data_IF_146297709185
#
_entry.id   IF_146297709185
#
_cell.length_a   1.000
_cell.length_b   1.000
_cell.length_c   1.000
_cell.angle_alpha   90.00
_cell.angle_beta   90.00
_cell.angle_gamma   90.00
#
_symmetry.space_group_name_H-M   'P 1'
#
loop_
_entity.id
_entity.type
_entity.pdbx_description
1 polymer ?
#
# COMPACT_ATOMS: atom_id res chain seq x y z
N UNK A 1 -12.27 56.66 -7.22
CA UNK A 1 -11.66 55.83 -7.46
C UNK A 1 -10.82 54.75 -6.61
N UNK A 2 -10.28 55.22 -5.85
CA UNK A 2 -9.75 54.70 -4.49
C UNK A 2 -10.15 53.94 -4.09
N UNK A 3 -11.92 53.41 -3.79
CA UNK A 3 -12.26 52.74 -3.39
C UNK A 3 -12.39 50.68 -4.31
N UNK A 4 -12.48 51.61 -5.35
CA UNK A 4 -12.40 50.22 -6.19
C UNK A 4 -11.37 49.69 -6.42
N UNK A 5 -10.08 50.62 -5.93
CA UNK A 5 -8.61 50.02 -6.11
C UNK A 5 -8.16 49.15 -4.89
N UNK A 6 -8.71 50.05 -3.57
CA UNK A 6 -8.64 48.91 -2.50
C UNK A 6 -9.28 47.97 -2.47
N UNK A 7 -10.70 47.53 -3.25
CA UNK A 7 -11.28 46.52 -3.32
C UNK A 7 -10.51 45.81 -3.84
N UNK A 8 -9.91 46.02 -5.07
CA UNK A 8 -9.14 44.98 -6.12
C UNK A 8 -7.77 44.76 -5.12
N UNK A 9 -7.23 45.27 -4.32
CA UNK A 9 -6.21 44.93 -3.36
C UNK A 9 -6.64 43.82 -2.86
N UNK A 10 -7.49 44.24 -1.83
CA UNK A 10 -8.17 43.38 -0.94
C UNK A 10 -8.55 41.88 -1.38
N UNK A 11 -9.10 41.66 -2.78
CA UNK A 11 -9.63 40.68 -3.64
C UNK A 11 -8.00 39.90 -4.09
N UNK A 12 -6.71 40.38 -4.45
CA UNK A 12 -5.54 40.27 -4.54
C UNK A 12 -5.18 39.24 -3.73
N UNK A 13 -5.12 40.05 -2.24
CA UNK A 13 -4.40 39.29 -1.07
C UNK A 13 -5.34 38.38 -1.03
N UNK A 14 -6.63 38.09 -0.56
CA UNK A 14 -7.68 37.35 -0.55
C UNK A 14 -7.15 35.72 -1.61
N UNK A 15 -7.17 35.84 -2.89
CA UNK A 15 -6.75 35.43 -3.74
C UNK A 15 -5.36 34.59 -3.23
N UNK A 16 -4.53 35.73 -3.07
CA UNK A 16 -3.02 35.03 -2.61
C UNK A 16 -2.82 34.47 -1.62
N UNK A 17 -4.19 34.24 -0.33
CA UNK A 17 -4.00 33.33 0.79
C UNK A 17 -4.78 32.11 0.15
N UNK A 18 -5.75 32.11 -0.54
CA UNK A 18 -6.68 31.39 -1.11
C UNK A 18 -5.15 30.17 -1.94
N UNK A 19 -4.88 30.68 -2.29
CA UNK A 19 -4.14 29.83 -3.36
C UNK A 19 -2.97 28.94 -2.33
N UNK A 20 -1.94 29.71 -1.50
CA UNK A 20 -1.22 29.22 -0.26
C UNK A 20 -2.32 28.32 0.42
N UNK A 21 -3.71 28.17 0.46
CA UNK A 21 -4.55 26.80 1.25
C UNK A 21 -5.10 26.39 -0.14
N UNK A 22 -4.67 26.26 -0.86
CA UNK A 22 -5.01 25.59 -2.42
C UNK A 22 -3.48 24.55 -1.98
N UNK A 23 -2.58 24.85 -1.93
CA UNK A 23 -1.48 24.34 -2.44
C UNK A 23 -1.20 23.10 -1.04
N UNK A 24 -1.47 23.64 -0.18
CA UNK A 24 -1.30 22.77 1.04
C UNK A 24 -2.50 21.63 1.19
N UNK A 25 -3.42 22.37 0.62
CA UNK A 25 -4.83 21.38 0.43
C UNK A 25 -3.99 20.02 -0.35
N UNK A 26 -3.87 20.56 -1.54
CA UNK A 26 -3.12 20.04 -2.78
C UNK A 26 -2.10 18.71 -2.38
N UNK A 27 -1.24 19.25 -1.90
CA UNK A 27 -0.02 18.34 -1.24
C UNK A 27 -0.20 17.58 0.13
N UNK A 28 -1.32 17.50 0.61
CA UNK A 28 -2.12 16.65 1.39
C UNK A 28 -2.37 15.67 0.34
N UNK A 29 -3.67 16.06 0.17
CA UNK A 29 -4.27 15.12 -0.99
C UNK A 29 -3.55 14.19 -1.88
N UNK A 30 -2.51 15.05 -2.58
CA UNK A 30 -1.74 13.90 -3.04
C UNK A 30 -0.32 12.85 -2.26
N UNK A 31 -0.33 13.78 -1.14
CA UNK A 31 0.84 12.71 -0.24
C UNK A 31 -0.24 11.60 0.49
N UNK A 32 -1.23 11.89 0.12
CA UNK A 32 -2.65 10.60 0.89
C UNK A 32 -2.81 9.73 -0.45
N UNK A 33 -2.54 9.94 -1.24
CA UNK A 33 -3.01 9.51 -2.64
C UNK A 33 -1.63 8.28 -2.86
N UNK A 34 -0.36 9.26 -2.73
CA UNK A 34 0.59 8.38 -2.38
C UNK A 34 0.93 7.26 -1.89
N UNK A 35 0.54 7.64 -0.55
CA UNK A 35 0.45 6.66 0.85
C UNK A 35 -0.57 5.38 0.66
N UNK A 36 -1.59 5.70 -0.14
CA UNK A 36 -2.82 4.75 -0.48
C UNK A 36 -2.16 3.87 -1.26
N UNK A 37 -1.05 4.53 -2.80
CA UNK A 37 -1.19 3.61 -3.60
C UNK A 37 0.07 2.92 -3.84
N UNK A 38 0.70 3.11 -2.15
CA UNK A 38 1.85 2.27 -2.23
C UNK A 38 1.11 1.01 -0.83
N UNK A 39 -0.13 1.11 0.18
CA UNK A 39 -0.70 0.18 0.08
C UNK A 39 -1.39 -0.66 -0.77
N UNK A 40 -1.74 -0.37 -1.70
CA UNK A 40 -2.39 -0.95 -2.66
C UNK A 40 -1.69 -1.87 -3.75
N UNK A 41 -0.54 -1.18 -4.19
CA UNK A 41 0.98 -2.07 -5.09
C UNK A 41 1.40 -3.32 -3.77
N UNK A 42 1.65 -3.07 -2.74
CA UNK A 42 1.63 -4.26 -1.79
C UNK A 42 1.04 -5.28 -1.85
N UNK A 43 -0.31 -5.49 -1.94
CA UNK A 43 -1.18 -5.84 -1.99
C UNK A 43 -1.14 -7.14 -3.18
N UNK A 44 -1.23 -5.95 -3.92
CA UNK A 44 -1.26 -6.80 -5.64
C UNK A 44 -0.04 -7.67 -5.69
N UNK A 45 1.30 -7.13 -5.26
CA UNK A 45 2.29 -8.53 -5.32
C UNK A 45 2.21 -9.53 -4.38
N UNK A 46 1.17 -9.66 -3.45
CA UNK A 46 1.29 -10.35 -2.46
C UNK A 46 0.59 -11.63 -3.20
N UNK A 47 -0.61 -11.37 -3.92
CA UNK A 47 -1.42 -12.03 -5.05
C UNK A 47 -0.99 -12.63 -6.12
N UNK A 48 -0.20 -12.10 -6.95
CA UNK A 48 0.77 -12.16 -8.10
C UNK A 48 2.22 -12.66 -7.93
N UNK A 49 2.34 -14.11 -7.97
CA UNK A 49 3.87 -14.64 -8.09
C UNK A 49 4.32 -13.65 -9.74
N UNK A 50 3.67 -12.84 -10.32
CA UNK A 50 4.48 -12.53 -11.59
C UNK A 50 5.84 -11.61 -11.23
N UNK A 51 6.47 -12.07 -12.07
CA UNK A 51 8.34 -11.89 -11.43
C UNK A 51 8.27 -10.32 -12.51
N UNK A 52 7.29 -8.98 -11.81
CA UNK A 52 8.06 -7.83 -12.30
C UNK A 52 8.92 -7.35 -11.45
N UNK A 53 10.04 -7.34 -12.65
CA UNK A 53 11.67 -6.80 -11.92
C UNK A 53 11.57 -5.31 -10.93
N UNK A 54 10.43 -4.74 -10.31
CA UNK A 54 10.22 -3.75 -9.38
C UNK A 54 11.21 -4.03 -8.08
N UNK A 55 12.16 -3.92 -7.57
CA UNK A 55 12.72 -3.66 -6.20
C UNK A 55 11.90 -2.77 -5.26
N UNK A 56 10.62 -2.65 -5.25
CA UNK A 56 10.06 -2.63 -4.02
C UNK A 56 9.73 -3.56 -3.09
N UNK A 57 10.41 -2.79 -1.79
CA UNK A 57 10.69 -3.51 -0.37
C UNK A 57 8.57 -3.90 -0.37
N UNK A 58 8.48 -5.34 -0.44
CA UNK A 58 7.09 -5.43 -0.52
C UNK A 58 6.92 -5.00 1.39
N UNK A 59 5.64 -4.26 1.73
CA UNK A 59 5.49 -4.17 2.88
C UNK A 59 4.75 -5.41 3.20
N UNK A 60 5.45 -5.57 4.90
CA UNK A 60 3.80 -6.80 5.35
C UNK A 60 2.73 -6.24 5.73
N UNK A 61 1.85 -7.09 5.65
CA UNK A 61 0.73 -7.22 6.01
C UNK A 61 0.45 -6.27 7.41
N UNK A 62 1.41 -6.62 8.67
CA UNK A 62 1.38 -5.49 9.74
C UNK A 62 1.71 -4.18 9.49
N UNK A 63 2.17 -3.83 8.40
CA UNK A 63 2.81 -2.68 8.07
C UNK A 63 1.82 -1.62 7.00
N UNK A 64 1.43 -2.51 6.47
CA UNK A 64 -0.10 -2.33 5.74
C UNK A 64 -1.21 -1.68 6.55
N UNK A 65 -1.55 -2.39 7.36
CA UNK A 65 -2.13 -2.46 8.75
C UNK A 65 -1.78 -1.14 9.40
N UNK A 66 -0.98 -0.85 9.92
CA UNK A 66 -0.71 0.36 10.54
C UNK A 66 -0.85 1.96 9.70
N UNK A 67 -0.13 1.61 8.34
CA UNK A 67 -0.04 2.77 7.44
C UNK A 67 -1.46 3.44 7.38
N UNK A 68 -2.36 1.96 7.12
CA UNK A 68 -3.86 2.50 6.75
C UNK A 68 -4.77 2.92 7.91
N UNK A 69 -4.38 2.65 8.88
CA UNK A 69 -4.63 3.17 10.48
C UNK A 69 -4.24 4.56 10.78
N UNK A 70 -3.24 4.78 10.62
CA UNK A 70 -2.56 6.08 10.31
C UNK A 70 -3.00 6.67 9.52
N UNK A 71 -3.24 6.80 8.52
CA UNK A 71 -3.69 7.66 7.41
C UNK A 71 -5.55 7.74 7.34
N UNK A 72 -6.09 6.63 8.08
CA UNK A 72 -7.16 6.93 8.87
C UNK A 72 -7.62 7.88 10.26
N UNK A 73 -6.61 7.91 11.19
CA UNK A 73 -6.69 8.78 11.98
C UNK A 73 -6.33 9.90 12.02
N UNK A 74 -5.81 10.32 10.62
CA UNK A 74 -5.32 11.73 10.12
C UNK A 74 -6.32 12.00 9.24
N UNK A 75 -7.33 11.31 8.98
CA UNK A 75 -8.53 12.01 8.13
C UNK A 75 -9.22 12.98 8.58
N UNK A 76 -9.60 13.04 9.89
CA UNK A 76 -10.21 14.24 10.69
C UNK A 76 -9.77 15.70 10.45
N UNK A 77 -8.35 15.47 10.72
CA UNK A 77 -7.87 16.72 9.98
C UNK A 77 -7.54 17.59 9.13
N UNK A 78 -7.48 16.28 8.32
CA UNK A 78 -7.68 16.83 6.81
C UNK A 78 -8.68 17.14 6.74
N UNK A 79 -9.62 16.19 6.62
CA UNK A 79 -11.54 17.27 6.48
C UNK A 79 -11.49 18.60 6.93
N UNK A 80 -10.92 18.86 8.16
CA UNK A 80 -11.14 20.07 8.51
C UNK A 80 -10.19 21.10 8.13
N UNK A 81 -9.15 20.93 6.93
CA UNK A 81 -8.40 21.43 6.28
C UNK A 81 -9.19 22.26 5.08
N UNK A 82 -9.84 21.12 4.65
CA UNK A 82 -10.78 21.09 3.66
C UNK A 82 -11.81 21.63 3.43
N UNK A 83 -12.60 21.43 4.69
CA UNK A 83 -13.29 22.65 5.11
C UNK A 83 -13.25 24.36 4.92
N UNK A 84 -11.82 24.47 6.04
CA UNK A 84 -11.59 25.22 5.75
C UNK A 84 -11.27 26.17 4.20
N UNK A 85 -10.64 25.66 3.59
CA UNK A 85 -10.50 26.34 2.44
C UNK A 85 -11.57 26.52 1.54
N UNK A 86 -13.06 25.49 1.60
CA UNK A 86 -13.96 25.56 1.05
C UNK A 86 -14.93 26.60 1.62
N UNK A 87 -14.29 26.84 2.90
CA UNK A 87 -15.41 28.11 4.01
C UNK A 87 -14.62 29.47 3.12
N UNK A 88 -13.39 29.88 3.04
CA UNK A 88 -12.99 30.76 2.58
C UNK A 88 -12.29 30.96 1.00
N UNK A 89 -12.94 29.94 0.21
CA UNK A 89 -13.66 30.45 -1.02
C UNK A 89 -14.69 30.62 -0.84
N UNK A 90 -15.99 29.87 -0.41
CA UNK A 90 -17.10 30.78 -0.63
C UNK A 90 -17.16 32.64 -0.32
N UNK A 91 -16.34 32.45 1.19
CA UNK A 91 -16.24 33.88 1.43
C UNK A 91 -15.57 34.62 0.72
N UNK A 92 -14.78 34.61 0.00
CA UNK A 92 -14.61 35.30 -0.91
C UNK A 92 -15.42 35.57 -2.04
N UNK A 93 -16.33 34.37 -2.48
CA UNK A 93 -16.73 34.46 -3.81
C UNK A 93 -18.24 35.65 -2.98
N UNK A 94 -18.44 35.27 -1.82
CA UNK A 94 -19.57 36.18 -1.44
C UNK A 94 -19.09 37.76 -1.16
N UNK A 95 -17.73 38.09 -0.58
CA UNK A 95 -17.09 39.22 -1.02
C UNK A 95 -16.98 39.89 -1.89
N UNK A 96 -17.18 39.47 -3.01
CA UNK A 96 -16.57 39.92 -4.28
C UNK A 96 -17.79 39.09 -5.62
N UNK A 97 -19.10 39.84 -5.45
CA UNK A 97 -20.10 39.41 -6.35
C UNK A 97 -20.23 39.82 -7.64
N UNK A 98 -19.41 40.75 -8.14
CA UNK A 98 -19.83 41.66 -9.39
C UNK A 98 -18.12 41.39 -10.20
N UNK A 99 -16.96 40.34 -8.86
CA UNK A 99 -16.24 39.68 -9.97
C UNK A 99 -16.43 38.54 -10.65
N UNK A 100 -15.60 38.39 -11.50
CA UNK A 100 -15.27 36.97 -11.81
C UNK A 100 -14.60 36.23 -11.27
N UNK A 101 -15.23 35.20 -10.74
CA UNK A 101 -14.91 33.79 -9.53
C UNK A 101 -15.41 32.58 -10.18
N UNK A 102 -15.86 32.56 -10.88
CA UNK A 102 -15.70 31.16 -11.56
C UNK A 102 -15.27 29.97 -11.88
N UNK A 103 -13.30 30.41 -11.89
CA UNK A 103 -12.58 30.16 -11.52
C UNK A 103 -12.17 29.26 -10.26
N UNK A 104 -12.28 30.35 -9.12
CA UNK A 104 -12.14 29.99 -8.19
C UNK A 104 -13.42 28.93 -7.51
N UNK A 105 -14.10 28.87 -8.08
CA UNK A 105 -15.48 28.39 -7.99
C UNK A 105 -14.76 26.27 -8.61
N UNK A 106 -14.68 26.55 -9.54
CA UNK A 106 -14.23 25.19 -10.23
C UNK A 106 -13.37 24.70 -9.82
N UNK A 107 -11.72 25.58 -9.14
CA UNK A 107 -10.72 24.85 -8.84
C UNK A 107 -11.26 24.56 -7.02
N UNK A 108 -12.66 25.47 -6.51
CA UNK A 108 -12.93 24.19 -5.12
C UNK A 108 -13.77 23.46 -5.32
N UNK A 109 -14.76 23.06 -6.23
CA UNK A 109 -15.32 22.30 -7.08
C UNK A 109 -14.27 21.09 -6.87
N UNK A 110 -13.53 20.63 -7.99
CA UNK A 110 -12.97 19.89 -8.07
C UNK A 110 -11.62 19.73 -7.05
N UNK A 111 -11.12 20.21 -6.02
CA UNK A 111 -10.68 19.92 -5.23
C UNK A 111 -11.28 18.88 -4.37
N UNK A 112 -12.99 19.58 -4.21
CA UNK A 112 -13.58 19.06 -2.84
C UNK A 112 -13.86 17.79 -3.50
N UNK A 113 -14.65 17.88 -4.93
CA UNK A 113 -14.51 15.97 -5.62
C UNK A 113 -13.35 15.02 -5.21
N UNK A 114 -12.32 15.81 -5.68
CA UNK A 114 -10.64 14.62 -5.18
C UNK A 114 -11.11 13.98 -4.04
N UNK A 115 -10.95 15.21 -3.27
CA UNK A 115 -11.10 14.72 -1.67
C UNK A 115 -11.76 13.79 -1.61
N UNK A 116 -13.22 13.59 -2.08
CA UNK A 116 -14.37 13.21 -1.42
C UNK A 116 -14.62 11.69 -2.36
N UNK A 117 -14.04 11.39 -3.19
CA UNK A 117 -13.05 10.09 -3.75
C UNK A 117 -12.56 9.47 -2.87
N UNK A 118 -10.89 10.51 -2.63
CA UNK A 118 -9.94 10.10 -2.06
C UNK A 118 -10.19 9.41 -0.60
N UNK A 119 -10.85 10.04 0.07
CA UNK A 119 -11.91 9.50 1.26
C UNK A 119 -13.06 8.11 1.28
N UNK A 120 -13.86 8.32 0.21
CA UNK A 120 -14.33 6.75 -0.13
C UNK A 120 -13.46 6.10 -0.32
N UNK A 121 -12.79 6.33 -1.17
CA UNK A 121 -11.11 4.47 -1.21
C UNK A 121 -10.69 4.38 -0.26
N UNK A 122 -10.22 5.06 0.92
CA UNK A 122 -9.44 5.13 1.89
C UNK A 122 -10.36 4.07 2.67
N UNK A 123 -11.68 4.76 2.76
CA UNK A 123 -12.90 3.79 3.57
C UNK A 123 -12.95 2.37 3.21
N UNK A 124 -13.13 1.87 1.57
CA UNK A 124 -13.30 0.70 0.88
C UNK A 124 -11.85 0.02 1.37
N UNK A 125 -10.77 0.70 1.29
CA UNK A 125 -9.69 0.16 1.52
C UNK A 125 -9.39 -0.38 3.13
N UNK A 126 -10.03 0.40 4.17
CA UNK A 126 -10.14 0.03 5.43
C UNK A 126 -10.89 -1.14 5.41
N UNK A 127 -12.09 -1.24 5.15
CA UNK A 127 -13.04 -2.63 4.53
C UNK A 127 -12.14 -3.96 4.16
N UNK A 128 -11.82 -3.69 3.24
CA UNK A 128 -11.18 -4.55 2.88
C UNK A 128 -9.83 -5.13 3.54
N UNK A 129 -9.26 -4.26 3.98
CA UNK A 129 -8.22 -4.90 5.10
C UNK A 129 -8.58 -5.66 6.38
N UNK A 130 -9.72 -5.36 6.61
CA UNK A 130 -10.34 -5.31 7.84
C UNK A 130 -11.56 -6.80 7.88
N UNK A 131 -11.53 -7.21 6.27
CA UNK A 131 -12.59 -8.40 6.26
C UNK A 131 -11.24 -9.59 5.38
N UNK A 132 -10.09 -9.04 5.14
CA UNK A 132 -9.27 -10.71 5.01
C UNK A 132 -8.24 -10.88 6.17
N UNK A 133 -9.09 -10.23 7.11
CA UNK A 133 -8.82 -11.43 8.45
C UNK A 133 -9.73 -12.40 7.94
N UNK A 134 -8.86 -13.82 7.51
CA UNK A 134 -9.11 -14.98 7.85
C UNK A 134 -9.10 -15.39 6.09
N UNK A 135 -8.26 -16.35 5.58
CA UNK A 135 -8.22 -17.76 6.10
C UNK A 135 -6.71 -17.75 6.63
N UNK A 136 -6.58 -18.63 7.69
CA UNK A 136 -5.51 -19.75 8.74
C UNK A 136 -4.30 -19.90 7.61
N UNK A 137 -3.71 -19.14 7.39
CA UNK A 137 -2.23 -19.26 7.21
C UNK A 137 -1.06 -19.13 7.82
N UNK A 138 -1.52 -18.19 9.14
CA UNK A 138 -0.68 -17.72 9.77
C UNK A 138 -0.79 -18.77 10.64
N UNK A 139 -1.23 -19.88 11.04
CA UNK A 139 -1.07 -21.37 11.99
C UNK A 139 0.21 -22.16 11.28
N UNK A 140 0.22 -22.59 9.93
CA UNK A 140 1.33 -23.53 9.72
C UNK A 140 2.54 -22.89 9.60
N UNK A 141 3.09 -21.39 9.60
CA UNK A 141 4.22 -21.39 9.95
C UNK A 141 5.16 -20.92 11.33
N UNK A 142 3.98 -21.00 12.11
CA UNK A 142 3.99 -21.18 13.72
C UNK A 142 3.94 -22.80 14.08
N UNK A 143 3.53 -23.61 13.14
CA UNK A 143 3.59 -25.08 13.94
C UNK A 143 4.83 -25.50 13.35
N UNK A 144 5.38 -24.96 12.13
CA UNK A 144 6.67 -25.85 11.49
C UNK A 144 7.81 -25.08 12.18
N UNK A 145 7.44 -23.94 13.17
CA UNK A 145 8.31 -23.42 13.62
C UNK A 145 8.75 -23.86 15.21
N UNK A 146 7.18 -24.34 15.80
CA UNK A 146 7.55 -24.74 16.92
C UNK A 146 7.95 -26.60 16.82
N UNK A 147 7.63 -27.10 16.07
CA UNK A 147 7.95 -28.29 15.28
C UNK A 147 9.59 -28.24 15.59
N UNK A 148 9.99 -27.18 14.79
CA UNK A 148 11.63 -26.97 14.41
C UNK A 148 12.20 -26.78 15.84
N UNK A 149 11.38 -26.00 16.84
CA UNK A 149 12.39 -25.41 18.16
C UNK A 149 12.11 -26.70 19.28
N UNK A 150 11.24 -27.98 19.58
CA UNK A 150 11.53 -29.29 20.20
C UNK A 150 12.79 -30.14 19.37
N UNK A 151 13.35 -30.07 18.31
CA UNK A 151 14.34 -30.63 17.77
C UNK A 151 15.89 -29.70 18.15
N UNK A 152 15.71 -29.03 19.23
CA UNK A 152 16.96 -29.00 19.60
C UNK A 152 17.72 -29.79 21.15
N UNK A 153 18.31 -30.29 20.45
CA UNK A 153 19.62 -31.43 21.01
C UNK A 153 19.82 -30.87 22.17
N UNK A 154 19.98 -31.64 23.43
CA UNK A 154 20.84 -31.12 24.47
C UNK A 154 21.75 -31.14 24.09
N UNK A 155 22.67 -29.91 23.97
CA UNK A 155 23.98 -29.61 24.63
C UNK A 155 24.42 -28.85 24.72
N UNK A 156 24.71 -28.65 26.52
CA UNK A 156 25.54 -28.16 26.68
C UNK A 156 26.76 -27.59 26.42
N UNK A 157 27.31 -26.77 25.80
CA UNK A 157 27.88 -25.89 25.60
C UNK A 157 28.67 -24.51 25.23
N UNK A 158 29.25 -23.70 25.97
CA UNK A 158 28.87 -22.27 25.60
C UNK A 158 29.58 -21.62 24.69
N UNK A 159 28.57 -20.95 24.26
CA UNK A 159 28.48 -20.53 22.91
C UNK A 159 29.28 -19.17 22.74
N UNK A 160 30.62 -19.23 21.75
CA UNK A 160 30.96 -17.84 21.68
C UNK A 160 30.26 -17.38 20.06
N UNK A 161 29.88 -16.02 20.23
CA UNK A 161 29.21 -15.78 19.25
C UNK A 161 29.98 -15.77 17.94
N UNK A 162 29.43 -16.17 16.57
CA UNK A 162 30.41 -16.43 15.28
C UNK A 162 30.61 -15.33 14.99
N UNK A 163 32.32 -15.76 14.62
CA UNK A 163 33.00 -14.43 13.63
C UNK A 163 31.89 -13.68 12.48
N UNK A 164 32.48 -12.89 11.67
CA UNK A 164 32.30 -12.40 10.60
C UNK A 164 32.28 -12.89 9.42
N UNK A 165 33.27 -14.28 9.32
CA UNK A 165 33.70 -14.62 8.53
C UNK A 165 32.86 -16.41 8.48
N UNK A 166 32.74 -16.81 9.71
CA UNK A 166 32.00 -17.72 9.94
C UNK A 166 30.49 -17.21 9.03
N UNK A 167 29.42 -16.24 9.74
CA UNK A 167 28.68 -15.64 9.14
C UNK A 167 28.38 -15.92 7.66
N UNK A 168 29.63 -15.22 7.33
CA UNK A 168 29.57 -15.38 5.63
C UNK A 168 29.21 -16.44 4.97
N UNK A 169 30.32 -17.80 5.79
CA UNK A 169 30.37 -19.17 5.31
C UNK A 169 29.16 -19.62 5.43
N UNK A 170 28.36 -19.52 6.10
CA UNK A 170 26.83 -19.67 6.76
C UNK A 170 26.00 -18.92 5.86
N UNK A 171 26.43 -17.94 5.33
CA UNK A 171 25.62 -17.37 4.12
C UNK A 171 25.57 -18.19 3.07
N UNK A 172 26.83 -18.56 2.70
CA UNK A 172 27.30 -18.85 1.03
C UNK A 172 26.83 -20.60 0.74
N UNK A 173 26.88 -21.19 2.07
CA UNK A 173 26.29 -22.12 2.50
C UNK A 173 24.71 -22.37 2.41
N UNK A 174 24.03 -21.39 2.49
CA UNK A 174 23.00 -21.14 2.55
C UNK A 174 22.16 -21.25 1.32
N UNK A 175 23.25 -20.28 0.51
CA UNK A 175 22.84 -19.79 -0.58
C UNK A 175 22.77 -20.94 -1.80
N UNK A 176 24.25 -21.91 -1.70
CA UNK A 176 24.18 -22.86 -2.55
C UNK A 176 23.41 -24.24 -2.17
N UNK A 177 22.85 -23.65 -0.86
CA UNK A 177 21.31 -25.19 -0.72
C UNK A 177 20.33 -24.52 -1.11
N UNK A 178 19.87 -23.43 -1.84
CA UNK A 178 18.61 -22.49 -2.13
C UNK A 178 18.54 -22.97 -3.22
N UNK A 179 19.89 -22.47 -3.96
CA UNK A 179 20.43 -22.78 -5.20
C UNK A 179 20.05 -24.41 -6.15
N UNK A 180 20.33 -25.34 -5.04
CA UNK A 180 20.37 -26.44 -4.94
C UNK A 180 18.93 -27.15 -5.05
N UNK A 181 17.83 -26.01 -4.31
CA UNK A 181 16.71 -26.36 -4.41
C UNK A 181 16.07 -26.51 -5.42
N UNK A 182 16.17 -25.16 -5.86
CA UNK A 182 15.70 -24.21 -7.10
C UNK A 182 15.76 -25.08 -8.25
N UNK A 183 17.00 -26.06 -8.17
CA UNK A 183 17.39 -26.98 -9.35
C UNK A 183 16.46 -27.98 -9.40
N UNK A 184 16.43 -28.82 -8.21
CA UNK A 184 15.25 -29.65 -7.39
C UNK A 184 13.91 -29.71 -8.28
N UNK A 185 13.60 -28.10 -8.01
CA UNK A 185 12.15 -27.66 -8.23
C UNK A 185 11.83 -27.41 -9.72
N UNK A 186 12.78 -27.09 -10.53
CA UNK A 186 13.10 -27.09 -11.97
C UNK A 186 12.28 -27.93 -12.44
N UNK A 187 13.14 -29.24 -11.70
CA UNK A 187 13.34 -31.01 -12.92
C UNK A 187 11.92 -31.28 -11.90
N UNK A 188 11.71 -31.31 -10.64
CA UNK A 188 10.24 -31.64 -10.31
C UNK A 188 8.88 -30.79 -11.31
N UNK A 189 8.94 -30.03 -11.36
CA UNK A 189 7.81 -29.35 -12.62
C UNK A 189 8.31 -29.91 -14.02
N UNK A 190 9.00 -30.41 -14.11
CA UNK A 190 9.38 -30.89 -15.69
C UNK A 190 8.09 -32.52 -15.64
N UNK A 191 8.69 -33.23 -14.00
CA UNK A 191 8.44 -34.27 -14.39
C UNK A 191 6.97 -35.10 -13.92
N UNK A 192 6.23 -34.11 -13.02
CA UNK A 192 5.15 -33.99 -12.25
C UNK A 192 3.98 -34.70 -13.01
N UNK A 193 4.48 -33.61 -14.22
CA UNK A 193 3.02 -33.33 -15.18
C UNK A 193 2.35 -34.09 -16.01
N UNK A 194 4.02 -35.06 -16.63
CA UNK A 194 3.96 -35.81 -17.44
C UNK A 194 3.36 -36.96 -17.08
N UNK A 195 3.40 -37.57 -16.14
CA UNK A 195 2.90 -39.25 -15.62
C UNK A 195 1.83 -39.05 -15.20
N UNK A 196 1.50 -38.01 -14.60
CA UNK A 196 -0.26 -37.46 -13.78
C UNK A 196 -1.40 -37.45 -15.19
N UNK A 197 -0.74 -37.11 -16.47
CA UNK A 197 -1.27 -36.86 -17.54
C UNK A 197 -1.30 -38.06 -18.18
N UNK A 198 -0.30 -39.15 -18.27
CA UNK A 198 -0.13 -40.23 -18.76
C UNK A 198 -1.52 -41.10 -18.01
N UNK A 199 -0.99 -41.01 -16.78
CA UNK A 199 -2.47 -42.11 -16.17
C UNK A 199 -3.80 -41.49 -16.19
N UNK A 200 -3.82 -40.43 -16.03
CA UNK A 200 -5.09 -39.93 -16.71
C UNK A 200 -5.93 -40.11 -17.62
N UNK A 201 -4.86 -40.44 -18.58
CA UNK A 201 -4.84 -40.46 -20.13
C UNK A 201 -5.35 -41.88 -20.17
N UNK A 202 -5.17 -43.21 -19.74
CA UNK A 202 -5.00 -44.21 -19.20
C UNK A 202 -6.48 -45.04 -19.16
N UNK A 203 -6.74 -43.90 -17.58
CA UNK A 203 -8.28 -44.48 -17.17
C UNK A 203 -9.37 -44.06 -18.15
N UNK A 204 -9.35 -42.68 -18.81
CA UNK A 204 -10.10 -42.39 -19.63
C UNK A 204 -10.38 -43.09 -21.04
N UNK A 205 -9.28 -44.26 -21.53
CA UNK A 205 -9.28 -45.03 -22.72
C UNK A 205 -10.46 -46.55 -22.06
N UNK A 206 -9.82 -46.43 -20.65
CA UNK A 206 -10.57 -47.97 -19.86
C UNK A 206 -11.79 -47.47 -19.42
N UNK A 207 -12.24 -46.49 -19.31
CA UNK A 207 -13.80 -45.95 -19.09
C UNK A 207 -14.07 -46.01 -20.09
N UNK A 208 -14.14 -45.79 -21.29
CA UNK A 208 -14.83 -45.81 -23.30
C UNK A 208 -15.24 -46.71 -24.03
N UNK A 209 -15.08 -47.69 -23.25
CA UNK A 209 -15.17 -49.52 -23.95
C UNK A 209 -16.34 -49.94 -23.17
#
# INVERSE_FOLDING_TARGET
MIERSEKLDQMLSGIQTLKELERDVEREISKTEADLQSIDTSKNQSNDQSLSTSRILVMTPETCRKHLQELIDSLPKRSTKIKLYQKECEALIKQFPTEDTSRIRADMEQTIKRWNELEKSIKKTKTLYLHEALPQVYDHFKEQQTKLKDRRTSSSDGIRKPTLNEQLEMIENKFNQISKLEAELNQSGSNMDNQLLIEKRAHLVTESQ
#
